data_IF_173050113816
#
_entry.id   IF_173050113816
#
_cell.length_a   1.000
_cell.length_b   1.000
_cell.length_c   1.000
_cell.angle_alpha   90.00
_cell.angle_beta   90.00
_cell.angle_gamma   90.00
#
_symmetry.space_group_name_H-M   'P 1'
#
loop_
_entity.id
_entity.type
_entity.pdbx_description
1 polymer ?
#
# COMPACT_ATOMS: atom_id res chain seq x y z
N UNK A 1 -23.41 -5.58 -2.78
CA UNK A 1 -21.95 -4.77 -2.50
C UNK A 1 -21.19 -5.51 -1.50
N UNK A 2 -20.25 -6.48 -1.89
CA UNK A 2 -18.93 -7.16 -1.16
C UNK A 2 -18.68 -6.57 -0.23
N UNK A 3 -19.10 -6.53 0.93
CA UNK A 3 -17.60 -5.79 2.06
C UNK A 3 -18.20 -5.99 3.49
N UNK A 4 -17.71 -7.28 3.97
CA UNK A 4 -17.45 -7.41 5.15
C UNK A 4 -16.51 -9.12 5.92
N UNK A 5 -15.58 -8.44 5.31
CA UNK A 5 -14.34 -9.58 5.30
C UNK A 5 -13.22 -8.35 5.85
N UNK A 6 -12.51 -8.95 7.17
CA UNK A 6 -11.24 -8.45 7.57
C UNK A 6 -10.30 -7.85 6.59
N UNK A 7 -10.25 -8.45 5.05
CA UNK A 7 -9.16 -7.95 4.17
C UNK A 7 -10.26 -6.69 3.31
N UNK A 8 -11.38 -6.62 3.31
CA UNK A 8 -11.59 -5.46 2.77
C UNK A 8 -11.15 -4.22 3.14
N UNK A 9 -11.53 -4.13 4.60
CA UNK A 9 -11.26 -3.33 5.80
C UNK A 9 -10.25 -3.20 5.55
N UNK A 10 -8.76 -3.78 5.87
CA UNK A 10 -7.48 -3.37 5.32
C UNK A 10 -7.20 -2.70 3.91
N UNK A 11 -7.72 -3.69 3.01
CA UNK A 11 -7.90 -2.85 1.48
C UNK A 11 -8.26 -1.59 1.74
N UNK A 12 -9.18 -0.59 2.31
CA UNK A 12 -9.25 0.31 2.68
C UNK A 12 -8.89 1.10 3.09
N UNK A 13 -8.59 0.54 4.17
CA UNK A 13 -7.32 1.27 5.24
C UNK A 13 -6.06 1.50 4.71
N UNK A 14 -5.65 0.67 3.87
CA UNK A 14 -4.09 1.33 3.15
C UNK A 14 -4.55 1.68 1.95
N UNK A 15 -5.06 1.50 1.28
CA UNK A 15 -5.31 2.57 0.16
C UNK A 15 -5.91 4.39 0.69
N UNK A 16 -6.48 4.24 1.91
CA UNK A 16 -6.39 5.94 2.56
C UNK A 16 -5.47 6.38 2.67
N UNK A 17 -4.42 5.39 3.33
CA UNK A 17 -3.00 5.78 4.16
C UNK A 17 -2.10 6.27 2.63
N UNK A 18 -2.15 5.57 1.92
CA UNK A 18 -1.32 5.97 0.55
C UNK A 18 -2.16 7.31 -0.35
N UNK A 19 -3.21 7.23 0.15
CA UNK A 19 -3.67 8.49 -0.61
C UNK A 19 -3.36 9.77 0.33
N UNK A 20 -3.50 9.55 1.38
CA UNK A 20 -2.99 10.24 2.63
C UNK A 20 -1.61 10.99 2.01
N UNK A 21 -0.75 10.43 1.65
CA UNK A 21 0.93 10.44 1.46
C UNK A 21 1.34 10.97 0.47
N UNK A 22 -0.07 10.87 -0.50
CA UNK A 22 0.03 11.62 -1.41
C UNK A 22 1.23 11.23 -2.85
N UNK A 23 2.23 12.38 -3.39
CA UNK A 23 3.42 12.16 -4.22
C UNK A 23 4.33 11.71 -3.44
N UNK A 24 4.71 11.83 -2.23
CA UNK A 24 5.61 11.42 -1.45
C UNK A 24 5.45 9.90 -1.59
N UNK A 25 4.40 9.26 -1.15
CA UNK A 25 4.14 8.38 -1.29
C UNK A 25 4.45 7.50 0.12
N UNK A 26 4.21 6.32 0.31
CA UNK A 26 4.56 5.36 1.86
C UNK A 26 5.87 4.28 1.61
N UNK A 27 7.05 3.99 2.12
CA UNK A 27 7.51 2.86 2.11
C UNK A 27 6.53 1.34 2.67
N UNK A 28 6.80 0.48 1.60
CA UNK A 28 6.14 -0.80 2.35
C UNK A 28 6.30 -0.92 3.34
N UNK A 29 7.52 -0.82 3.96
CA UNK A 29 7.73 -1.44 5.29
C UNK A 29 6.93 -0.38 6.27
N UNK A 30 6.42 0.55 5.79
CA UNK A 30 6.07 1.28 7.14
C UNK A 30 4.54 1.87 7.17
N UNK A 31 3.99 0.92 5.83
CA UNK A 31 2.80 0.68 5.55
C UNK A 31 2.34 -0.55 6.19
N UNK A 32 2.63 -1.55 6.37
CA UNK A 32 2.95 -2.67 7.19
C UNK A 32 2.93 -2.30 8.35
N UNK A 33 4.00 -2.38 9.25
CA UNK A 33 3.90 -1.14 10.55
C UNK A 33 2.45 -0.43 10.99
N UNK A 34 2.46 0.59 10.25
CA UNK A 34 1.16 1.38 10.82
C UNK A 34 0.02 0.89 11.00
N UNK A 35 0.00 -0.64 9.68
CA UNK A 35 -1.84 -1.73 9.72
C UNK A 35 -1.37 -2.87 10.69
N UNK A 36 -0.50 -2.71 11.72
CA UNK A 36 -0.17 -4.26 12.17
C UNK A 36 -0.62 -5.09 11.17
N UNK A 37 0.55 -5.21 10.24
CA UNK A 37 0.24 -6.28 9.37
C UNK A 37 1.13 -6.94 8.71
N UNK A 38 1.40 -8.53 8.30
CA UNK A 38 2.47 -9.15 7.97
C UNK A 38 2.63 -8.60 6.47
N UNK A 39 3.89 -8.74 5.94
CA UNK A 39 4.54 -8.76 4.70
C UNK A 39 3.50 -9.26 3.65
N UNK A 40 3.28 -10.52 3.93
CA UNK A 40 2.56 -11.15 3.58
C UNK A 40 1.36 -10.58 2.92
N UNK A 41 0.41 -10.31 3.94
CA UNK A 41 -0.99 -9.94 4.06
C UNK A 41 -0.92 -8.45 2.77
N UNK A 42 0.46 -7.64 3.40
CA UNK A 42 0.76 -5.90 2.90
C UNK A 42 0.62 -6.86 1.29
N UNK A 43 1.65 -7.45 0.73
CA UNK A 43 2.04 -8.04 -0.37
C UNK A 43 0.69 -8.05 -1.06
N UNK A 44 0.00 -8.83 -1.04
CA UNK A 44 -1.36 -9.16 -1.34
C UNK A 44 -2.36 -8.35 -1.72
N UNK A 45 -2.18 -7.00 -0.72
CA UNK A 45 -3.60 -6.03 -0.74
C UNK A 45 -2.11 -5.41 -1.97
N UNK A 46 -1.33 -4.85 -1.80
CA UNK A 46 -0.84 -3.88 -2.63
C UNK A 46 -0.91 -4.72 -4.79
N UNK A 47 -0.64 -6.34 -4.55
CA UNK A 47 -0.81 -6.69 -5.54
C UNK A 47 -1.99 -6.14 -6.12
N UNK A 48 -2.97 -6.43 -5.12
CA UNK A 48 -4.75 -6.42 -5.86
C UNK A 48 -4.75 -4.54 -6.55
N UNK A 49 -4.56 -3.96 -5.17
CA UNK A 49 -4.45 -2.22 -5.59
C UNK A 49 -4.00 -1.86 -6.73
N UNK A 50 -2.77 -2.35 -7.16
CA UNK A 50 -1.50 -2.55 -8.21
C UNK A 50 -2.62 -2.82 -9.26
N UNK A 51 -3.48 -3.94 -9.60
CA UNK A 51 -3.79 -4.53 -10.62
C UNK A 51 -4.94 -3.73 -10.83
N UNK A 52 -5.87 -3.09 -10.60
CA UNK A 52 -6.78 -2.40 -10.36
C UNK A 52 -6.68 -0.36 -10.72
N UNK A 53 -4.89 -1.03 -10.80
CA UNK A 53 -4.43 0.86 -11.18
C UNK A 53 -4.74 1.90 -10.22
N UNK A 54 -4.86 1.54 -8.75
CA UNK A 54 -5.15 2.89 -7.81
C UNK A 54 -3.49 3.18 -7.28
N UNK A 55 -2.81 2.76 -7.35
CA UNK A 55 -1.69 2.33 -6.42
C UNK A 55 -0.58 1.82 -7.66
N UNK A 56 0.76 2.57 -7.80
CA UNK A 56 2.65 2.11 -8.11
C UNK A 56 3.04 2.04 -6.98
N UNK A 57 3.54 0.72 -7.26
CA UNK A 57 5.04 0.24 -6.60
C UNK A 57 6.43 1.11 -7.38
N UNK A 58 7.55 1.50 -6.58
CA UNK A 58 8.73 2.20 -7.58
C UNK A 58 9.60 1.52 -6.36
N UNK A 59 10.56 1.08 -7.10
CA UNK A 59 11.62 0.14 -5.74
C UNK A 59 13.05 1.23 -5.72
N UNK A 60 12.79 1.25 -4.40
CA UNK A 60 14.28 2.11 -4.27
C UNK A 60 15.60 1.58 -3.09
N UNK A 61 16.08 2.35 -2.93
CA UNK A 61 17.08 1.87 -2.03
C UNK A 61 17.07 2.46 -0.89
N UNK A 62 16.08 1.94 0.69
CA UNK A 62 16.45 2.78 1.67
C UNK A 62 17.94 1.94 2.89
N UNK A 63 18.36 2.84 2.98
CA UNK A 63 19.72 2.09 4.32
C UNK A 63 20.30 0.91 3.70
N UNK A 64 20.43 0.71 2.46
CA UNK A 64 21.17 -0.53 1.83
C UNK A 64 20.32 -1.43 1.63
N UNK A 65 19.41 -1.21 1.72
CA UNK A 65 17.86 -2.17 1.47
C UNK A 65 16.65 -1.92 0.45
N UNK A 66 16.88 -3.45 -0.35
CA UNK A 66 16.07 -1.98 -1.45
C UNK A 66 14.66 -2.09 -0.68
N UNK A 67 13.51 -1.60 -1.17
CA UNK A 67 12.24 -1.67 -1.07
C UNK A 67 11.24 -0.91 -1.49
N UNK A 68 10.13 -0.47 -1.74
CA UNK A 68 9.18 -0.14 -2.56
C UNK A 68 8.43 0.84 -1.96
N UNK A 69 8.53 2.33 -2.62
CA UNK A 69 8.00 2.97 -1.84
C UNK A 69 6.43 2.81 -2.93
N UNK A 70 5.36 2.88 -1.81
CA UNK A 70 3.99 2.97 -2.92
C UNK A 70 3.58 4.45 -2.51
N UNK A 71 3.13 4.23 -3.97
CA UNK A 71 2.29 5.45 -4.29
C UNK A 71 0.94 5.66 -5.05
N UNK A 72 -0.24 6.84 -4.68
CA UNK A 72 -0.96 6.24 -5.44
C UNK A 72 -1.00 7.22 -6.83
N UNK A 73 -2.15 6.06 -7.80
CA UNK A 73 -1.43 6.35 -9.32
C UNK A 73 -2.50 7.52 -9.60
N UNK A 74 -3.45 8.08 -8.50
CA UNK A 74 -4.87 9.55 -8.94
C UNK A 74 -3.69 10.64 -8.13
N UNK A 75 -3.57 11.32 -8.92
CA UNK A 75 -3.55 12.49 -8.27
C UNK A 75 -4.79 13.06 -7.47
N UNK A 76 -4.81 13.73 -6.21
CA UNK A 76 -6.07 14.02 -5.34
C UNK A 76 -6.56 15.15 -5.80
#
# INVERSE_FOLDING_TARGET
MRFATKRDILEKKSLDLIFRAGEEGILQTDLWKKLDMSSREGSRICVRLESWGLIKREKILCDGRWTYRIKSTRKP
#
